data_IF_391864508551
#
_entry.id   IF_391864508551
#
_cell.length_a   1.000
_cell.length_b   1.000
_cell.length_c   1.000
_cell.angle_alpha   90.00
_cell.angle_beta   90.00
_cell.angle_gamma   90.00
#
_symmetry.space_group_name_H-M   'P 1'
#
loop_
_entity.id
_entity.type
_entity.pdbx_description
1 polymer ?
#
# COMPACT_ATOMS: atom_id res chain seq x y z
N UNK A 1 29.71 17.36 -10.09
CA UNK A 1 28.29 17.13 -9.86
C UNK A 1 28.00 15.43 -9.89
N UNK A 2 27.71 14.75 -9.17
CA UNK A 2 27.92 13.18 -8.80
C UNK A 2 26.75 12.86 -10.38
N UNK A 3 26.85 12.20 -11.48
CA UNK A 3 25.69 11.66 -12.06
C UNK A 3 24.37 10.93 -11.14
N UNK A 4 23.70 11.16 -11.63
CA UNK A 4 22.59 10.59 -11.00
C UNK A 4 22.33 8.79 -11.77
N UNK A 5 22.71 8.12 -10.74
CA UNK A 5 22.51 6.53 -10.90
C UNK A 5 21.41 6.07 -11.15
N UNK A 6 20.30 6.03 -12.12
CA UNK A 6 18.98 5.27 -12.60
C UNK A 6 19.00 3.98 -12.48
N UNK A 7 18.05 3.66 -11.87
CA UNK A 7 17.59 2.30 -11.99
C UNK A 7 16.00 2.26 -12.47
N UNK A 8 15.42 0.95 -13.30
CA UNK A 8 14.26 1.01 -13.69
C UNK A 8 14.00 -0.67 -13.20
N UNK A 9 13.23 -0.45 -12.09
CA UNK A 9 12.73 -1.85 -11.65
C UNK A 9 11.40 -2.17 -12.48
N UNK A 10 11.45 -3.08 -13.05
CA UNK A 10 10.37 -3.96 -14.11
C UNK A 10 9.76 -4.95 -13.54
N UNK A 11 8.72 -5.09 -13.23
CA UNK A 11 7.79 -6.59 -13.17
C UNK A 11 6.98 -6.41 -14.08
N UNK A 12 7.37 -7.35 -15.31
CA UNK A 12 6.65 -7.72 -16.42
C UNK A 12 5.36 -8.25 -16.29
N UNK A 13 5.17 -9.32 -15.18
CA UNK A 13 4.03 -10.22 -14.97
C UNK A 13 2.65 -9.37 -14.55
N UNK A 14 3.40 -7.81 -14.11
CA UNK A 14 2.77 -6.58 -13.16
C UNK A 14 0.70 -6.55 -14.58
N UNK A 15 -0.08 -6.30 -14.02
CA UNK A 15 -1.81 -6.50 -14.54
C UNK A 15 -1.72 -7.48 -15.94
N UNK A 16 -1.57 -8.67 -15.35
CA UNK A 16 -1.90 -9.55 -16.26
C UNK A 16 -0.78 -9.69 -17.49
N UNK A 17 0.83 -9.18 -17.63
CA UNK A 17 1.37 -8.97 -18.00
C UNK A 17 1.86 -7.50 -19.06
N UNK A 18 0.77 -6.55 -18.80
CA UNK A 18 0.93 -5.43 -19.17
C UNK A 18 2.22 -5.05 -19.13
N UNK A 19 2.49 -4.62 -18.38
CA UNK A 19 4.06 -4.56 -17.51
C UNK A 19 5.39 -4.69 -18.91
N UNK A 20 4.88 -5.80 -19.26
CA UNK A 20 5.63 -6.71 -19.89
C UNK A 20 5.69 -6.10 -21.41
N UNK A 21 4.10 -5.86 -22.26
CA UNK A 21 3.61 -5.93 -23.30
C UNK A 21 4.01 -3.92 -23.76
N UNK A 22 4.14 -3.45 -22.74
CA UNK A 22 4.03 -1.70 -22.56
C UNK A 22 5.82 -1.44 -22.53
N UNK A 23 6.54 -2.60 -21.97
CA UNK A 23 8.01 -1.97 -21.78
C UNK A 23 9.09 -1.18 -22.69
N UNK A 24 8.70 -1.79 -24.08
CA UNK A 24 9.34 -1.13 -25.10
C UNK A 24 8.92 0.71 -25.14
N UNK A 25 7.29 0.59 -25.29
CA UNK A 25 7.00 1.46 -25.52
C UNK A 25 7.56 2.76 -24.40
N UNK A 26 7.49 2.64 -22.90
CA UNK A 26 7.64 3.02 -21.94
C UNK A 26 9.41 3.25 -21.58
N UNK A 27 10.46 2.52 -22.79
CA UNK A 27 11.86 2.54 -22.75
C UNK A 27 11.94 4.30 -23.63
N UNK A 28 10.96 3.67 -24.85
CA UNK A 28 11.23 4.92 -25.19
C UNK A 28 10.51 6.69 -25.40
N UNK A 29 9.60 6.50 -24.08
CA UNK A 29 9.23 7.86 -23.20
C UNK A 29 10.22 8.25 -22.54
N UNK A 30 10.87 6.97 -21.68
CA UNK A 30 11.71 7.48 -20.97
C UNK A 30 13.28 7.51 -21.49
N UNK A 31 13.63 7.90 -22.60
CA UNK A 31 15.25 8.18 -23.47
C UNK A 31 15.28 10.07 -22.95
N UNK A 32 14.74 11.09 -22.25
CA UNK A 32 15.20 11.79 -22.38
C UNK A 32 15.30 11.53 -20.84
N UNK A 33 14.93 11.00 -20.00
CA UNK A 33 15.66 10.92 -18.86
C UNK A 33 16.65 11.21 -18.33
N UNK A 34 17.22 10.62 -19.20
CA UNK A 34 18.76 10.42 -19.23
C UNK A 34 19.01 8.55 -18.98
N UNK A 35 20.22 8.45 -18.88
CA UNK A 35 21.05 6.83 -18.85
C UNK A 35 20.76 6.21 -18.06
N UNK A 36 19.88 4.54 -17.45
CA UNK A 36 19.45 4.06 -16.41
C UNK A 36 19.80 2.60 -16.61
N UNK A 37 19.77 1.82 -15.63
CA UNK A 37 20.09 0.55 -15.83
C UNK A 37 18.69 -0.58 -15.69
N UNK A 38 18.62 -1.72 -16.10
CA UNK A 38 17.27 -2.30 -15.82
C UNK A 38 17.28 -3.28 -15.30
N UNK A 39 16.49 -3.60 -14.04
CA UNK A 39 16.26 -4.91 -13.53
C UNK A 39 15.05 -5.47 -13.42
N UNK A 40 14.92 -6.57 -13.91
CA UNK A 40 13.95 -7.03 -14.25
C UNK A 40 13.06 -8.17 -12.85
N UNK A 41 12.15 -8.01 -12.55
CA UNK A 41 11.79 -9.06 -11.17
C UNK A 41 11.54 -10.56 -12.19
N UNK A 42 11.77 -11.42 -10.91
CA UNK A 42 11.02 -12.93 -11.51
C UNK A 42 10.07 -13.38 -10.59
N UNK A 43 9.39 -14.07 -11.66
CA UNK A 43 8.16 -14.96 -10.82
C UNK A 43 8.66 -16.33 -10.10
N UNK A 44 8.02 -16.23 -9.05
CA UNK A 44 8.61 -16.91 -7.67
C UNK A 44 9.65 -16.55 -6.93
N UNK A 45 10.33 -15.53 -6.95
CA UNK A 45 11.34 -14.87 -5.91
C UNK A 45 10.14 -14.67 -4.87
N UNK A 46 10.47 -14.31 -3.62
CA UNK A 46 10.04 -13.68 -2.79
C UNK A 46 10.52 -12.54 -2.70
N UNK A 47 9.75 -11.57 -2.72
CA UNK A 47 9.58 -9.96 -2.72
C UNK A 47 11.11 -9.63 -3.64
N UNK A 48 10.83 -9.68 -4.69
CA UNK A 48 12.00 -9.49 -5.81
C UNK A 48 12.54 -8.06 -5.71
N UNK A 49 11.13 -7.06 -5.95
CA UNK A 49 11.63 -5.85 -5.74
C UNK A 49 12.50 -5.28 -4.84
N UNK A 50 12.09 -5.75 -3.59
CA UNK A 50 12.59 -5.56 -2.28
C UNK A 50 13.78 -5.70 -2.58
N UNK A 51 14.77 -7.01 -2.52
CA UNK A 51 16.40 -7.29 -2.99
C UNK A 51 16.81 -6.21 -4.00
N UNK A 52 16.56 -5.92 -5.18
CA UNK A 52 16.80 -4.98 -6.35
C UNK A 52 16.98 -4.03 -5.65
N UNK A 53 16.46 -3.57 -5.09
CA UNK A 53 16.33 -1.86 -4.67
C UNK A 53 16.94 -2.11 -3.80
N UNK A 54 17.05 -2.64 -2.82
CA UNK A 54 18.19 -2.75 -1.77
C UNK A 54 19.83 -3.23 -1.56
N UNK A 55 19.91 -3.67 -3.03
CA UNK A 55 21.16 -3.87 -3.70
C UNK A 55 21.42 -2.88 -4.25
N UNK A 56 20.89 -2.19 -5.47
CA UNK A 56 21.07 -0.96 -5.91
C UNK A 56 21.17 0.64 -4.64
N UNK A 57 20.48 0.72 -3.94
CA UNK A 57 20.84 1.60 -3.11
C UNK A 57 22.21 1.23 -2.65
N UNK A 58 22.48 -0.09 -2.16
CA UNK A 58 24.09 -0.41 -1.65
C UNK A 58 24.87 0.07 -2.40
N UNK A 59 24.57 0.11 -3.77
CA UNK A 59 26.04 0.24 -4.86
C UNK A 59 25.58 1.63 -5.47
N UNK A 60 24.87 2.81 -4.73
CA UNK A 60 24.64 4.16 -4.94
C UNK A 60 23.98 4.69 -5.47
N UNK A 61 23.01 4.05 -6.41
CA UNK A 61 21.67 4.32 -6.96
C UNK A 61 20.93 5.28 -5.96
N UNK A 62 20.34 6.23 -6.94
CA UNK A 62 20.30 8.07 -5.84
C UNK A 62 18.94 8.15 -6.50
N UNK A 63 18.09 7.58 -7.60
CA UNK A 63 16.80 7.77 -8.65
C UNK A 63 16.32 6.52 -8.79
N UNK A 64 15.15 5.92 -8.58
CA UNK A 64 14.43 4.55 -9.02
C UNK A 64 13.23 4.82 -9.84
N UNK A 65 13.08 4.42 -10.67
CA UNK A 65 11.42 3.78 -11.22
C UNK A 65 11.04 2.71 -11.00
N UNK A 66 9.52 2.72 -10.78
CA UNK A 66 9.53 1.53 -10.71
C UNK A 66 8.43 0.99 -11.80
N UNK A 67 8.01 0.10 -12.54
CA UNK A 67 7.07 -0.22 -13.95
C UNK A 67 6.67 -1.23 -12.99
N UNK A 68 5.67 -1.01 -12.71
CA UNK A 68 4.84 -2.74 -11.95
C UNK A 68 3.16 -2.22 -11.31
N UNK A 69 2.74 -2.98 -10.20
CA UNK A 69 1.78 -2.62 -9.64
C UNK A 69 1.97 -2.06 -8.10
N UNK A 70 0.64 -1.79 -7.46
CA UNK A 70 1.31 -1.79 -6.22
C UNK A 70 2.11 -2.38 -5.08
N UNK A 71 1.83 -3.17 -4.95
CA UNK A 71 2.73 -4.20 -4.19
C UNK A 71 3.85 -4.23 -5.22
N UNK A 72 4.15 -4.50 -6.43
CA UNK A 72 5.85 -3.80 -7.21
C UNK A 72 6.45 -2.33 -6.28
N UNK A 73 5.55 -1.42 -6.09
CA UNK A 73 5.73 -0.39 -5.55
C UNK A 73 6.15 -0.07 -4.11
N UNK A 74 5.11 -1.11 -3.54
CA UNK A 74 5.63 -1.45 -1.75
C UNK A 74 6.76 -2.29 -1.79
N UNK A 75 7.02 -3.23 -2.44
CA UNK A 75 8.43 -3.94 -2.42
C UNK A 75 9.44 -2.93 -2.52
N UNK A 76 9.04 -1.68 -3.70
CA UNK A 76 10.56 -1.18 -3.83
C UNK A 76 10.70 -0.03 -2.34
N UNK A 77 9.74 0.53 -2.00
CA UNK A 77 9.91 1.18 -0.92
C UNK A 77 10.36 0.38 0.60
N UNK A 78 10.31 -0.69 0.44
CA UNK A 78 10.53 -1.47 2.06
C UNK A 78 12.61 -1.91 1.39
N UNK A 79 12.70 -1.82 0.26
CA UNK A 79 14.01 -1.68 -0.22
C UNK A 79 14.89 -0.73 0.00
N UNK A 80 14.24 0.75 0.45
CA UNK A 80 15.45 1.69 1.10
C UNK A 80 14.84 1.37 2.03
N UNK A 81 14.35 0.47 2.91
CA UNK A 81 14.63 0.53 4.54
C UNK A 81 16.48 0.17 5.03
N UNK A 82 16.82 0.53 5.73
CA UNK A 82 18.41 0.79 6.07
C UNK A 82 18.29 -0.56 7.40
N UNK A 83 19.51 -0.96 7.74
CA UNK A 83 19.02 -1.95 8.84
C UNK A 83 19.44 -1.19 10.57
N UNK A 84 19.63 0.64 10.16
CA UNK A 84 19.54 1.04 11.00
C UNK A 84 18.08 2.12 11.54
N UNK A 85 17.22 1.26 10.40
CA UNK A 85 15.66 2.15 10.29
C UNK A 85 15.97 3.21 9.49
N UNK A 86 16.46 3.56 9.25
CA UNK A 86 16.53 5.03 8.06
C UNK A 86 15.93 4.49 7.21
N UNK A 87 15.74 5.77 5.84
CA UNK A 87 15.14 5.55 4.69
C UNK A 87 16.22 6.14 3.76
N UNK A 88 16.31 5.45 3.30
CA UNK A 88 17.92 5.97 1.99
C UNK A 88 17.32 7.24 1.10
N UNK A 89 17.35 7.88 0.83
CA UNK A 89 17.43 9.08 0.48
C UNK A 89 17.55 9.19 -1.06
N UNK A 90 16.64 8.44 -1.52
CA UNK A 90 16.19 7.61 -3.28
C UNK A 90 14.85 9.11 -3.33
N UNK A 91 14.82 9.21 -4.75
CA UNK A 91 13.73 9.75 -5.80
C UNK A 91 13.29 8.72 -6.35
N UNK A 92 11.92 8.50 -5.75
CA UNK A 92 11.43 7.17 -6.35
C UNK A 92 10.28 7.80 -7.86
N UNK A 93 9.87 7.42 -8.80
CA UNK A 93 9.08 7.19 -9.58
C UNK A 93 8.28 5.75 -9.93
N UNK A 94 7.18 5.94 -10.53
CA UNK A 94 5.75 5.17 -10.29
C UNK A 94 5.40 5.03 -11.96
N UNK A 95 5.69 3.93 -12.37
CA UNK A 95 5.07 3.74 -13.97
C UNK A 95 3.94 2.36 -13.39
N UNK A 96 2.49 3.08 -13.44
CA UNK A 96 1.54 1.99 -12.88
C UNK A 96 1.36 0.92 -13.75
N UNK A 97 1.49 -0.25 -14.21
CA UNK A 97 0.81 -1.22 -14.57
C UNK A 97 0.12 -2.30 -14.31
N UNK A 98 0.18 -1.99 -13.52
CA UNK A 98 -0.97 -2.88 -12.21
C UNK A 98 -2.16 -3.07 -12.07
N UNK A 99 -3.17 -3.68 -11.73
CA UNK A 99 -4.55 -3.78 -12.02
C UNK A 99 -5.10 -3.00 -11.01
N UNK A 100 -5.05 -2.65 -9.67
CA UNK A 100 -5.16 -1.83 -8.88
C UNK A 100 -4.89 -0.21 -9.49
N UNK A 101 -3.98 0.12 -9.16
CA UNK A 101 -3.46 1.40 -9.02
C UNK A 101 -3.83 2.08 -8.49
N UNK A 102 -4.00 1.85 -7.13
CA UNK A 102 -4.96 2.69 -6.00
C UNK A 102 -4.23 3.84 -5.51
N UNK A 103 -2.43 3.58 -5.18
CA UNK A 103 -1.44 4.76 -4.98
C UNK A 103 -0.92 5.76 -5.93
N UNK A 104 -1.43 5.28 -7.43
CA UNK A 104 -1.66 6.58 -8.42
C UNK A 104 -2.48 7.20 -8.36
N UNK A 105 -3.67 6.77 -8.07
CA UNK A 105 -5.10 7.15 -7.65
C UNK A 105 -4.62 8.92 -6.46
N UNK A 106 -4.24 7.82 -5.25
CA UNK A 106 -3.83 8.70 -4.24
C UNK A 106 -2.80 10.02 -4.55
N UNK A 107 -1.92 9.95 -5.47
CA UNK A 107 -0.92 10.82 -5.75
C UNK A 107 -1.72 11.95 -6.99
N UNK A 108 -2.87 11.37 -7.37
CA UNK A 108 -2.98 12.20 -8.49
C UNK A 108 -1.92 11.84 -10.09
N UNK A 109 -1.79 10.94 -10.08
CA UNK A 109 -0.41 10.33 -11.55
C UNK A 109 -1.41 9.72 -12.29
N UNK A 110 -1.34 9.82 -13.21
CA UNK A 110 -1.17 8.53 -14.63
C UNK A 110 -1.24 7.27 -14.63
N UNK A 111 -2.53 6.49 -14.58
CA UNK A 111 -2.89 5.37 -14.16
C UNK A 111 -2.12 4.86 -15.39
N UNK A 112 -1.97 5.22 -17.07
CA UNK A 112 -0.78 4.94 -18.27
C UNK A 112 0.07 4.72 -17.72
N UNK A 113 1.02 3.53 -17.76
CA UNK A 113 2.44 3.60 -17.72
C UNK A 113 3.12 4.38 -18.72
N UNK A 114 2.95 4.18 -20.14
CA UNK A 114 3.34 5.12 -21.04
C UNK A 114 3.22 6.54 -20.86
N UNK A 115 2.05 7.37 -20.67
CA UNK A 115 1.26 8.39 -20.16
C UNK A 115 2.22 8.70 -18.94
N UNK A 116 2.83 8.09 -18.05
CA UNK A 116 3.40 8.47 -16.33
C UNK A 116 4.61 8.65 -16.91
N UNK A 117 5.32 7.21 -17.83
CA UNK A 117 6.84 7.68 -18.52
C UNK A 117 7.19 9.09 -19.17
N UNK A 118 6.35 9.26 -19.68
CA UNK A 118 6.27 10.90 -21.05
C UNK A 118 6.03 11.56 -19.72
N UNK A 119 5.49 11.72 -18.89
CA UNK A 119 5.37 13.03 -17.96
C UNK A 119 6.34 12.85 -17.09
N UNK A 120 7.36 12.03 -16.60
CA UNK A 120 8.45 12.10 -16.04
C UNK A 120 9.34 12.25 -16.51
N UNK A 121 9.70 11.83 -17.46
CA UNK A 121 10.30 12.51 -18.73
C UNK A 121 11.14 13.79 -19.13
N UNK A 122 9.16 14.83 -19.35
CA UNK A 122 9.47 16.19 -19.53
C UNK A 122 9.45 17.09 -18.01
N UNK A 123 9.06 16.44 -16.87
CA UNK A 123 8.39 17.18 -16.07
C UNK A 123 8.76 16.79 -14.77
N UNK A 124 9.11 15.82 -14.56
CA UNK A 124 8.66 15.10 -13.06
C UNK A 124 9.40 15.72 -11.74
N UNK A 125 8.56 16.27 -11.75
CA UNK A 125 8.81 17.12 -10.45
C UNK A 125 8.89 16.58 -8.93
N UNK A 126 9.76 16.65 -8.83
CA UNK A 126 10.17 15.84 -7.03
C UNK A 126 9.33 16.62 -5.74
N UNK A 127 7.97 15.66 -5.11
CA UNK A 127 7.30 15.94 -4.31
C UNK A 127 7.86 14.88 -3.04
N UNK A 128 8.12 15.59 -2.12
CA UNK A 128 7.75 15.05 -0.93
C UNK A 128 6.73 13.82 0.22
N UNK A 129 6.82 13.09 0.36
CA UNK A 129 5.60 12.43 0.65
C UNK A 129 5.91 11.35 2.21
N UNK A 130 4.90 11.40 3.00
CA UNK A 130 5.05 10.76 3.90
C UNK A 130 4.74 9.44 3.67
N UNK A 131 5.35 8.57 4.55
CA UNK A 131 4.75 7.01 4.86
C UNK A 131 4.88 6.34 5.31
N UNK A 132 3.59 5.35 5.60
CA UNK A 132 3.83 4.65 7.08
C UNK A 132 4.69 3.89 7.45
N UNK A 133 5.17 3.34 8.75
CA UNK A 133 6.07 2.04 9.40
C UNK A 133 5.09 1.56 10.02
N UNK A 134 5.50 0.38 9.79
CA UNK A 134 5.08 -0.95 11.04
C UNK A 134 6.03 -1.53 11.76
N UNK A 135 5.94 -1.35 13.09
CA UNK A 135 6.92 -2.17 14.22
C UNK A 135 6.44 -2.84 14.72
N UNK A 136 6.24 -4.57 14.46
CA UNK A 136 5.95 -5.52 14.91
C UNK A 136 6.70 -5.85 16.72
N UNK A 137 5.95 -6.78 17.74
CA UNK A 137 6.24 -6.93 18.68
C UNK A 137 7.81 -7.96 18.85
N UNK A 138 8.33 -8.10 17.61
CA UNK A 138 9.77 -9.01 16.97
C UNK A 138 10.18 -8.46 16.51
N UNK A 139 10.06 -6.63 16.87
CA UNK A 139 11.24 -5.71 15.85
C UNK A 139 11.23 -5.39 14.66
N UNK A 140 10.97 -6.48 14.10
CA UNK A 140 10.43 -6.01 12.43
C UNK A 140 10.04 -4.99 12.24
N UNK A 141 10.49 -4.18 11.39
CA UNK A 141 10.08 -3.30 10.77
C UNK A 141 9.32 -3.03 9.14
N UNK A 142 8.24 -3.03 8.41
CA UNK A 142 7.65 -2.46 7.17
C UNK A 142 7.60 -1.12 7.45
N UNK A 143 7.62 -1.07 5.72
CA UNK A 143 6.65 0.19 5.36
C UNK A 143 5.75 0.37 4.50
N UNK A 144 4.81 1.00 4.80
CA UNK A 144 3.83 1.30 3.29
C UNK A 144 3.70 2.52 3.17
N UNK A 145 3.06 2.57 1.47
CA UNK A 145 2.37 3.70 1.03
C UNK A 145 1.60 4.29 1.65
N UNK A 146 0.40 3.19 1.08
CA UNK A 146 -1.01 3.43 0.83
C UNK A 146 -2.09 3.47 2.39
N UNK A 147 -2.14 2.12 2.71
CA UNK A 147 -2.99 1.68 3.66
C UNK A 147 -2.46 0.48 3.85
N UNK A 148 -2.13 0.70 5.65
CA UNK A 148 -2.31 -0.64 6.40
C UNK A 148 -3.66 -1.06 7.13
N UNK A 149 -3.67 -2.27 6.98
CA UNK A 149 -5.42 -2.91 7.61
C UNK A 149 -5.25 -3.97 8.44
N UNK A 150 -6.27 -4.42 9.07
CA UNK A 150 -6.53 -5.87 9.99
C UNK A 150 -8.45 -5.72 9.93
N UNK A 151 -8.45 -7.08 10.69
CA UNK A 151 -9.55 -7.84 10.55
C UNK A 151 -9.95 -8.41 9.28
N UNK A 152 -11.23 -8.14 8.37
CA UNK A 152 -11.59 -9.13 7.27
C UNK A 152 -10.92 -8.61 5.98
N UNK A 153 -9.88 -7.60 6.07
CA UNK A 153 -9.39 -7.25 5.10
C UNK A 153 -8.14 -8.07 4.95
N UNK A 154 -7.33 -8.68 5.85
CA UNK A 154 -6.68 -9.58 5.75
C UNK A 154 -6.86 -11.16 5.30
N UNK A 155 -8.52 -10.99 5.49
CA UNK A 155 -8.79 -12.04 5.04
C UNK A 155 -9.29 -11.96 3.66
N UNK A 156 -9.40 -10.73 3.07
CA UNK A 156 -10.10 -10.35 1.58
C UNK A 156 -8.61 -10.78 1.02
N UNK A 157 -7.50 -10.40 1.42
CA UNK A 157 -6.09 -10.64 0.79
C UNK A 157 -5.78 -12.30 0.54
N UNK A 158 -6.15 -13.03 2.17
CA UNK A 158 -6.04 -14.52 1.84
C UNK A 158 -6.76 -15.02 0.38
N UNK A 159 -8.13 -14.44 0.64
CA UNK A 159 -9.01 -15.15 -0.77
C UNK A 159 -8.65 -14.51 -2.14
N UNK A 160 -7.70 -13.16 -2.18
CA UNK A 160 -7.38 -13.12 -3.48
C UNK A 160 -5.80 -13.59 -4.00
N UNK A 161 -5.21 -14.11 -2.95
CA UNK A 161 -3.87 -14.82 -3.35
C UNK A 161 -4.65 -16.56 -3.74
N UNK A 162 -5.48 -17.15 -3.00
CA UNK A 162 -5.97 -18.31 -3.21
C UNK A 162 -6.51 -18.54 -5.01
N UNK A 163 -6.91 -17.44 -5.40
CA UNK A 163 -7.55 -17.22 -6.65
C UNK A 163 -6.99 -16.15 -7.68
N UNK A 164 -5.88 -16.27 -8.27
CA UNK A 164 -4.12 -15.33 -8.83
C UNK A 164 -5.36 -14.69 -10.17
N UNK A 165 -5.87 -16.37 -11.06
CA UNK A 165 -6.37 -16.14 -12.04
C UNK A 165 -7.78 -14.78 -11.76
N UNK A 166 -8.28 -14.86 -10.87
CA UNK A 166 -9.42 -13.88 -11.02
C UNK A 166 -8.77 -12.32 -10.16
N UNK A 167 -7.49 -12.53 -9.27
CA UNK A 167 -7.30 -11.10 -9.40
C UNK A 167 -6.75 -10.46 -10.58
N UNK A 168 -6.03 -11.35 -11.73
CA UNK A 168 -5.36 -11.03 -12.40
C UNK A 168 -6.31 -10.10 -13.92
N UNK A 169 -7.49 -10.65 -13.56
CA UNK A 169 -9.04 -10.72 -14.62
C UNK A 169 -9.88 -10.09 -14.44
N UNK A 170 -10.35 -10.13 -13.49
CA UNK A 170 -11.51 -9.01 -12.68
C UNK A 170 -11.19 -8.22 -12.09
N UNK A 171 -9.86 -7.97 -11.56
CA UNK A 171 -9.81 -6.47 -10.83
C UNK A 171 -10.72 -5.76 -9.50
N UNK A 172 -10.99 -4.93 -9.67
CA UNK A 172 -12.29 -4.35 -8.64
C UNK A 172 -13.68 -5.50 -8.30
N UNK A 173 -13.78 -6.31 -9.54
CA UNK A 173 -15.22 -6.99 -8.98
C UNK A 173 -14.54 -8.37 -8.68
N UNK A 174 -13.32 -9.06 -8.70
CA UNK A 174 -13.01 -9.72 -7.68
C UNK A 174 -12.48 -9.84 -6.29
N UNK A 175 -12.53 -8.19 -5.98
CA UNK A 175 -11.65 -8.00 -5.38
C UNK A 175 -13.31 -7.80 -4.16
N UNK A 176 -14.68 -7.31 -4.87
CA UNK A 176 -15.55 -6.95 -4.87
C UNK A 176 -16.61 -8.33 -3.96
N UNK A 177 -16.63 -9.64 -4.89
CA UNK A 177 -16.67 -10.82 -4.57
C UNK A 177 -15.84 -11.07 -3.20
N UNK A 178 -14.27 -10.96 -3.49
CA UNK A 178 -13.72 -11.82 -1.93
C UNK A 178 -14.27 -11.25 -0.77
N UNK A 179 -14.55 -9.51 -0.99
CA UNK A 179 -14.94 -8.95 0.22
C UNK A 179 -16.43 -9.38 0.90
N UNK A 180 -17.24 -9.34 -0.31
CA UNK A 180 -18.88 -9.96 -0.18
C UNK A 180 -18.60 -11.94 0.41
N UNK A 181 -17.69 -12.66 -0.34
CA UNK A 181 -18.07 -13.86 0.68
C UNK A 181 -16.61 -13.77 2.34
N UNK A 182 -15.81 -12.84 2.31
CA UNK A 182 -15.12 -12.60 3.33
C UNK A 182 -15.56 -12.12 4.78
N UNK A 183 -17.22 -11.17 4.08
CA UNK A 183 -17.82 -10.58 5.28
C UNK A 183 -19.50 -11.19 5.62
N UNK A 184 -19.33 -12.28 4.52
CA UNK A 184 -20.42 -13.24 4.99
C UNK A 184 -19.84 -14.44 6.19
N UNK A 185 -18.49 -14.87 6.18
CA UNK A 185 -17.99 -15.34 7.30
C UNK A 185 -17.60 -14.95 8.12
N UNK A 186 -17.49 -13.49 8.33
CA UNK A 186 -16.68 -12.97 9.52
C UNK A 186 -17.24 -12.69 10.54
N UNK A 187 -16.68 -12.31 11.58
CA UNK A 187 -17.19 -12.44 12.78
C UNK A 187 -15.76 -11.08 13.46
N UNK A 188 -16.28 -9.79 14.39
CA UNK A 188 -15.25 -9.16 14.58
C UNK A 188 -14.54 -9.56 15.61
N UNK A 189 -13.24 -9.34 15.32
CA UNK A 189 -12.16 -9.08 16.13
C UNK A 189 -12.33 -8.22 17.92
N UNK A 190 -11.91 -8.44 18.36
CA UNK A 190 -12.01 -7.53 20.09
C UNK A 190 -10.58 -7.57 19.86
N UNK A 191 -10.60 -5.73 19.32
CA UNK A 191 -8.80 -5.07 19.16
C UNK A 191 -9.00 -3.62 20.38
N UNK A 192 -8.30 -3.50 21.23
CA UNK A 192 -7.69 -2.66 21.67
C UNK A 192 -6.52 -1.97 21.06
N UNK A 193 -7.18 -0.22 20.48
CA UNK A 193 -6.11 0.39 19.63
C UNK A 193 -6.43 1.94 20.23
N UNK A 194 -4.91 2.36 20.05
CA UNK A 194 -4.93 4.27 20.92
C UNK A 194 -4.45 4.52 19.70
N UNK A 195 -4.85 6.00 19.34
CA UNK A 195 -4.52 6.91 18.38
C UNK A 195 -3.82 7.86 19.30
N UNK A 196 -2.04 8.12 18.76
CA UNK A 196 -1.43 9.28 19.87
C UNK A 196 -1.91 9.05 21.00
N UNK A 197 -1.90 10.29 21.76
CA UNK A 197 -2.17 9.91 23.31
C UNK A 197 -3.58 9.88 24.26
N UNK A 198 -4.20 9.98 23.33
CA UNK A 198 -5.59 9.04 23.18
C UNK A 198 -5.77 7.99 24.13
N UNK A 199 -6.48 7.75 24.93
CA UNK A 199 -6.75 6.77 25.91
C UNK A 199 -7.15 5.52 25.17
N UNK A 200 -6.99 4.02 25.31
CA UNK A 200 -7.22 3.33 24.87
C UNK A 200 -8.49 2.64 24.41
N UNK A 201 -9.51 2.45 23.33
CA UNK A 201 -10.38 2.06 22.65
C UNK A 201 -10.12 0.71 22.65
N UNK A 202 -11.39 0.16 23.33
CA UNK A 202 -11.22 -1.69 23.17
C UNK A 202 -12.94 -2.05 22.74
N UNK A 203 -12.76 -2.88 21.53
CA UNK A 203 -14.20 -3.61 21.27
C UNK A 203 -13.91 -4.22 20.14
N UNK A 204 -15.14 -4.78 19.60
CA UNK A 204 -15.51 -5.16 18.33
C UNK A 204 -14.93 -4.62 17.06
N UNK A 205 -14.04 -4.87 16.45
CA UNK A 205 -13.64 -4.23 15.25
C UNK A 205 -13.72 -5.68 13.64
N UNK A 206 -14.39 -5.09 12.84
CA UNK A 206 -14.78 -5.30 11.88
C UNK A 206 -13.46 -5.30 10.77
N UNK A 207 -12.86 -3.97 10.67
CA UNK A 207 -11.94 -3.77 10.13
C UNK A 207 -11.20 -2.79 10.49
N UNK A 208 -10.46 -2.71 10.40
CA UNK A 208 -9.80 -1.06 10.87
C UNK A 208 -8.53 -0.97 9.47
N UNK A 209 -8.55 0.16 9.15
CA UNK A 209 -7.55 1.23 8.08
C UNK A 209 -6.91 1.74 9.00
N UNK A 210 -5.42 2.49 8.63
CA UNK A 210 -4.21 3.24 8.87
C UNK A 210 -4.10 3.57 7.55
N UNK A 211 -4.50 4.62 7.32
CA UNK A 211 -4.16 5.55 5.73
C UNK A 211 -3.40 6.51 5.91
N UNK A 212 -1.91 6.23 5.59
CA UNK A 212 -1.53 7.32 5.00
C UNK A 212 -2.55 7.67 3.04
N UNK A 213 -2.74 7.22 2.58
CA UNK A 213 -3.42 7.17 1.13
C UNK A 213 -4.99 7.18 1.06
N UNK A 214 -5.58 7.55 -0.06
CA UNK A 214 -6.91 7.64 0.27
C UNK A 214 -7.59 6.15 -0.39
N UNK A 215 -6.70 5.48 -1.24
CA UNK A 215 -7.71 4.47 -2.35
C UNK A 215 -6.92 2.88 -1.57
N UNK A 216 -7.45 1.63 -1.79
CA UNK A 216 -7.12 0.65 -1.74
C UNK A 216 -8.14 -0.25 -2.36
N UNK A 217 -7.81 -1.74 -2.76
CA UNK A 217 -8.69 -2.78 -2.89
C UNK A 217 -9.31 -2.55 -4.54
N UNK A 218 -8.46 -1.95 -5.13
CA UNK A 218 -8.61 -1.46 -6.88
C UNK A 218 -9.76 -0.44 -6.71
N UNK A 219 -9.67 0.36 -5.74
CA UNK A 219 -10.66 1.67 -5.74
C UNK A 219 -11.50 1.96 -5.00
N UNK A 220 -11.44 1.10 -4.37
CA UNK A 220 -12.01 1.92 -3.12
C UNK A 220 -11.97 2.92 -2.09
N UNK A 221 -12.55 4.15 -1.97
CA UNK A 221 -12.32 5.10 -1.48
C UNK A 221 -12.44 5.58 0.20
N UNK A 222 -11.20 4.32 0.88
CA UNK A 222 -11.76 4.19 2.41
C UNK A 222 -11.47 5.23 2.93
N UNK A 223 -10.05 6.14 3.11
CA UNK A 223 -9.82 7.05 3.33
C UNK A 223 -10.44 8.61 2.56
N UNK A 224 -10.97 8.93 2.48
CA UNK A 224 -11.56 10.22 1.46
C UNK A 224 -10.62 11.11 1.83
N UNK A 225 -10.58 11.99 3.18
CA UNK A 225 -9.96 12.85 3.47
C UNK A 225 -8.22 12.57 3.90
N UNK A 226 -7.62 11.85 3.91
CA UNK A 226 -6.13 11.45 4.01
C UNK A 226 -5.28 11.88 2.85
N UNK A 227 -4.45 12.44 3.78
CA UNK A 227 -3.41 13.56 3.08
C UNK A 227 -2.00 12.79 2.81
N UNK A 228 -0.58 12.49 1.99
CA UNK A 228 0.05 11.93 1.87
C UNK A 228 1.26 12.87 2.60
N UNK A 229 1.03 14.20 2.93
CA UNK A 229 1.38 15.16 2.98
C UNK A 229 1.45 15.84 4.27
N UNK A 230 0.68 15.41 5.41
CA UNK A 230 0.37 16.30 6.25
C UNK A 230 0.69 15.39 7.72
N UNK A 231 1.55 14.28 7.78
CA UNK A 231 2.01 14.15 9.17
C UNK A 231 1.15 13.04 10.02
N UNK A 232 0.04 12.62 9.23
CA UNK A 232 -1.05 11.77 9.80
C UNK A 232 -1.73 11.19 9.08
N UNK A 233 -1.68 9.91 10.03
CA UNK A 233 -2.83 8.90 9.60
C UNK A 233 -4.29 9.43 9.36
N UNK A 234 -5.18 8.91 8.16
CA UNK A 234 -6.44 8.83 8.94
C UNK A 234 -6.90 7.14 9.70
N UNK A 235 -6.98 7.19 10.25
CA UNK A 235 -7.72 5.88 10.86
C UNK A 235 -9.61 5.91 10.84
N UNK A 236 -9.81 4.98 10.21
CA UNK A 236 -11.34 4.13 9.63
C UNK A 236 -11.59 3.17 10.43
N UNK A 237 -12.05 3.34 11.38
CA UNK A 237 -12.87 2.14 12.35
C UNK A 237 -14.03 1.31 11.97
N UNK A 238 -14.51 0.64 11.43
CA UNK A 238 -15.13 -0.30 11.41
C UNK A 238 -15.45 -1.24 12.40
N UNK A 239 -16.24 -1.09 13.18
CA UNK A 239 -16.81 -1.85 14.28
C UNK A 239 -17.74 -2.73 14.14
N UNK A 240 -18.83 -3.08 15.14
CA UNK A 240 -19.49 -4.21 15.11
C UNK A 240 -21.05 -3.98 13.86
N UNK A 241 -19.84 -4.18 12.42
CA UNK A 241 -20.91 -4.17 11.23
C UNK A 241 -21.67 -5.48 11.19
N UNK A 242 -22.78 -5.35 11.01
CA UNK A 242 -23.38 -7.12 10.53
C UNK A 242 -22.89 -7.37 8.90
N UNK A 243 -22.89 -8.53 9.26
CA UNK A 243 -23.27 -9.47 7.64
C UNK A 243 -23.42 -8.80 6.70
N UNK A 244 -25.06 -8.43 6.85
CA UNK A 244 -25.98 -7.85 5.89
C UNK A 244 -25.13 -6.91 5.50
N UNK A 245 -24.87 -5.84 6.32
CA UNK A 245 -24.29 -4.57 5.88
C UNK A 245 -23.22 -4.47 4.98
N UNK A 246 -22.03 -5.04 5.14
CA UNK A 246 -21.03 -5.31 4.06
C UNK A 246 -21.75 -5.38 2.98
N UNK A 247 -22.49 -6.17 2.42
CA UNK A 247 -22.75 -6.44 0.90
C UNK A 247 -23.20 -4.76 0.81
N UNK A 248 -24.31 -4.37 1.62
CA UNK A 248 -25.11 -3.16 1.47
C UNK A 248 -24.55 -2.17 1.50
N UNK A 249 -23.23 -1.97 2.55
CA UNK A 249 -21.71 -0.76 2.57
C UNK A 249 -20.70 -0.82 1.24
N UNK A 250 -20.58 -1.99 0.76
CA UNK A 250 -19.75 -1.82 -0.65
C UNK A 250 -19.84 -0.71 -1.59
N UNK A 251 -20.69 -0.68 -2.24
CA UNK A 251 -20.93 0.70 -2.90
C UNK A 251 -20.88 2.14 -2.13
N UNK A 252 -21.00 2.22 -0.97
CA UNK A 252 -20.13 3.95 0.03
C UNK A 252 -19.20 3.90 0.26
N UNK A 253 -18.17 2.67 0.31
CA UNK A 253 -16.56 2.21 0.16
C UNK A 253 -16.21 2.67 -0.45
N UNK A 254 -16.76 2.50 -2.46
CA UNK A 254 -15.97 2.91 -3.46
C UNK A 254 -16.63 4.52 -3.80
N UNK A 255 -17.55 5.06 -3.01
CA UNK A 255 -18.23 6.44 -3.25
C UNK A 255 -17.48 7.18 -2.20
N UNK A 256 -16.62 6.65 -1.25
CA UNK A 256 -15.93 7.55 -0.30
C UNK A 256 -17.46 8.13 0.84
N UNK A 257 -18.35 7.48 0.78
CA UNK A 257 -19.27 8.27 1.61
C UNK A 257 -20.18 7.01 2.85
N UNK A 258 -18.90 5.96 3.16
CA UNK A 258 -19.14 5.06 4.87
C UNK A 258 -19.07 5.77 6.11
N UNK A 259 -18.26 6.82 5.97
CA UNK A 259 -18.23 7.74 7.00
C UNK A 259 -19.64 8.11 7.55
N UNK A 260 -20.64 8.15 6.92
CA UNK A 260 -22.01 8.28 7.70
C UNK A 260 -22.96 7.07 8.35
N UNK A 261 -21.71 6.07 8.03
CA UNK A 261 -22.80 5.22 8.73
C UNK A 261 -22.45 4.78 10.17
N UNK A 262 -23.65 4.50 11.27
CA UNK A 262 -22.81 4.80 12.71
C UNK A 262 -21.97 4.01 13.37
N UNK A 263 -21.86 3.08 12.69
CA UNK A 263 -20.42 1.80 13.05
C UNK A 263 -19.25 2.25 12.46
N UNK A 264 -19.02 3.77 11.57
CA UNK A 264 -18.00 3.70 11.57
C UNK A 264 -17.12 4.88 12.03
N UNK A 265 -16.30 4.71 12.50
CA UNK A 265 -15.62 5.64 13.37
C UNK A 265 -14.29 6.64 12.60
N UNK A 266 -14.14 7.83 12.32
CA UNK A 266 -12.57 8.13 12.05
C UNK A 266 -11.85 9.17 13.32
N UNK A 267 -10.54 8.89 12.89
CA UNK A 267 -9.88 9.86 13.51
C UNK A 267 -8.60 10.27 12.77
N UNK A 268 -7.66 11.07 13.48
CA UNK A 268 -6.33 11.12 12.85
C UNK A 268 -5.06 11.23 14.27
N UNK A 269 -3.69 11.05 13.49
CA UNK A 269 -3.37 10.96 14.46
C UNK A 269 -1.49 10.19 13.72
N UNK A 270 -0.89 10.28 14.48
CA UNK A 270 1.09 10.46 13.65
C UNK A 270 0.83 8.86 14.53
N UNK A 271 0.43 8.21 15.22
CA UNK A 271 0.98 7.21 16.11
C UNK A 271 -0.48 6.02 16.57
N UNK A 272 -0.30 5.14 16.10
CA UNK A 272 -1.43 4.13 16.11
C UNK A 272 -0.77 2.76 16.81
N UNK A 273 -1.33 2.91 18.01
CA UNK A 273 -1.08 1.12 18.44
C UNK A 273 -2.13 0.37 18.43
N UNK A 274 -2.22 -1.11 17.78
CA UNK A 274 -3.47 -1.98 17.84
C UNK A 274 -2.91 -3.08 18.69
N UNK A 275 -3.69 -3.63 19.37
CA UNK A 275 -3.33 -5.00 19.89
C UNK A 275 -4.69 -6.22 19.87
N UNK A 276 -4.39 -7.81 19.72
CA UNK A 276 -5.54 -8.38 20.48
C UNK A 276 -6.19 -7.83 21.84
N UNK A 277 -7.50 -7.47 22.10
CA UNK A 277 -7.92 -7.45 23.01
C UNK A 277 -8.12 -8.68 23.96
N UNK A 278 -8.29 -9.14 25.24
CA UNK A 278 -8.15 -10.47 25.85
C UNK A 278 -6.86 -11.22 26.18
N UNK A 279 -5.43 -10.67 25.82
CA UNK A 279 -4.46 -11.45 26.47
C UNK A 279 -3.29 -11.99 25.01
N UNK A 280 -3.02 -12.90 25.58
CA UNK A 280 -1.88 -13.92 25.17
C UNK A 280 -2.73 -15.32 24.33
N UNK A 281 -4.01 -15.26 24.83
CA UNK A 281 -5.06 -16.43 24.25
C UNK A 281 -5.67 -15.65 23.11
N UNK A 282 -5.90 -14.81 22.73
CA UNK A 282 -6.32 -13.84 21.55
C UNK A 282 -5.90 -14.92 20.34
N UNK A 283 -7.21 -14.67 19.71
CA UNK A 283 -7.01 -14.94 18.15
C UNK A 283 -5.75 -14.14 17.57
N UNK A 284 -5.03 -14.74 16.77
CA UNK A 284 -4.05 -14.20 16.15
C UNK A 284 -4.57 -13.25 14.94
N UNK A 285 -4.54 -11.97 15.25
CA UNK A 285 -5.13 -11.17 14.01
C UNK A 285 -3.96 -10.39 12.76
N UNK A 286 -3.90 -11.16 11.51
CA UNK A 286 -3.20 -10.27 10.47
C UNK A 286 -3.22 -8.88 10.47
N UNK A 287 -2.23 -8.51 9.61
CA UNK A 287 -1.83 -7.32 9.19
C UNK A 287 -2.13 -7.38 7.90
N UNK A 288 -2.39 -6.49 6.53
CA UNK A 288 -2.34 -6.67 6.01
C UNK A 288 -1.72 -4.92 5.29
N UNK A 289 -0.65 -5.00 4.63
CA UNK A 289 -0.28 -3.54 4.01
C UNK A 289 0.18 -3.57 2.59
N UNK A 290 -0.45 -2.36 1.77
CA UNK A 290 -0.39 -2.21 0.23
C UNK A 290 -0.87 -3.35 -0.60
N UNK A 291 -1.89 -4.42 -0.05
CA UNK A 291 -1.95 -5.83 -0.64
C UNK A 291 -1.21 -6.94 -0.29
N UNK A 292 -0.35 -7.22 0.59
CA UNK A 292 0.45 -8.38 1.22
C UNK A 292 -0.03 -8.27 2.51
N UNK A 293 0.45 -9.67 2.95
CA UNK A 293 -0.01 -10.06 4.23
C UNK A 293 1.54 -9.72 4.80
N UNK A 294 1.55 -9.17 6.00
CA UNK A 294 2.92 -8.67 6.41
C UNK A 294 3.29 -8.84 7.81
N UNK A 295 2.50 -9.23 8.34
CA UNK A 295 2.85 -9.51 10.12
C UNK A 295 1.52 -9.89 10.93
N UNK A 296 1.60 -9.61 12.32
CA UNK A 296 0.28 -9.68 13.19
C UNK A 296 0.29 -8.51 14.13
N UNK A 297 -0.41 -8.39 14.71
CA UNK A 297 -0.96 -7.53 16.15
C UNK A 297 -0.24 -8.45 17.46
N UNK A 298 0.25 -7.81 18.09
CA UNK A 298 0.30 -6.52 18.26
C UNK A 298 1.13 -5.90 17.30
N UNK A 299 1.11 -4.80 17.07
CA UNK A 299 1.69 -3.23 16.38
C UNK A 299 1.69 -2.18 16.46
N UNK A 300 2.55 -1.66 16.11
CA UNK A 300 2.69 0.11 16.26
C UNK A 300 2.84 0.52 15.04
N UNK A 301 1.84 1.57 14.36
CA UNK A 301 2.11 2.32 13.19
C UNK A 301 2.65 3.58 13.43
N UNK A 302 3.10 4.21 12.53
CA UNK A 302 4.12 5.68 12.75
C UNK A 302 4.10 6.33 11.58
N UNK A 303 3.74 7.24 11.57
CA UNK A 303 4.11 8.51 9.95
C UNK A 303 5.13 8.63 10.05
N UNK A 304 6.02 8.29 8.72
CA UNK A 304 7.63 8.40 8.59
C UNK A 304 7.27 10.43 7.72
N UNK A 305 6.96 11.13 8.15
CA UNK A 305 7.11 12.80 7.89
C UNK A 305 8.18 12.58 6.57
N UNK A 306 7.50 13.29 5.35
CA UNK A 306 8.62 14.05 4.55
C UNK A 306 9.48 12.62 4.14
N UNK A 307 9.37 11.39 4.11
CA UNK A 307 10.35 10.62 4.02
C UNK A 307 10.50 9.94 2.44
N UNK A 308 9.77 10.62 1.46
CA UNK A 308 10.48 9.77 0.38
C UNK A 308 9.99 11.04 -0.90
N UNK A 309 11.30 11.17 -1.62
CA UNK A 309 10.84 11.58 -2.66
C UNK A 309 10.42 11.37 -3.82
N UNK A 310 9.31 11.29 -4.00
CA UNK A 310 8.40 10.93 -5.70
C UNK A 310 8.51 11.75 -6.67
N UNK A 311 8.77 11.51 -7.38
CA UNK A 311 8.97 11.64 -8.65
C UNK A 311 7.48 12.02 -9.72
N UNK A 312 6.61 12.92 -10.02
CA UNK A 312 5.42 12.94 -10.06
C UNK A 312 5.21 13.68 -11.63
#
# INVERSE_FOLDING_TARGET
MSSLRTLLVVNPAAGAGRAGRVLSRVLEELKPWGEFEIAVTRAGEVRPAERIVREAVANGVTRIAVLGGDGTASQALNGLLQADGSIAAVQLALLPAGTGRDFARTIGASRKPIEAARHLARSGAPRTIDIGEIQFASGQRRLFLNIASFGVTARIAHALEEYPQLKRHAGALAFGLATVRAGVSYAPDLVEARVDEHAPESGPVAAMAIANGAWFGGGMHVAPTARIDDGRFEVVRFGDIARSDFVVSLPLLYRGTHYAHPKVTVSQGADVFAAPAGGPAARAIEIEADGEIVGRLPARFTVRPAAVTLLT
#
